data_IF_352028477836
#
_entry.id   IF_352028477836
#
_cell.length_a   1.000
_cell.length_b   1.000
_cell.length_c   1.000
_cell.angle_alpha   90.00
_cell.angle_beta   90.00
_cell.angle_gamma   90.00
#
_symmetry.space_group_name_H-M   'P 1'
#
loop_
_entity.id
_entity.type
_entity.pdbx_description
1 polymer ?
#
# COMPACT_ATOMS: atom_id res chain seq x y z
N UNK A 1 12.43 3.03 -31.52
CA UNK A 1 10.88 2.61 -30.45
C UNK A 1 11.73 2.81 -28.97
N UNK A 2 11.49 3.74 -28.63
CA UNK A 2 11.94 4.63 -27.26
C UNK A 2 11.39 3.57 -26.38
N UNK A 3 11.47 3.12 -25.70
CA UNK A 3 10.93 1.89 -24.33
C UNK A 3 10.50 2.70 -23.41
N UNK A 4 9.41 3.12 -23.16
CA UNK A 4 8.99 4.33 -21.98
C UNK A 4 8.98 3.30 -20.77
N UNK A 5 10.04 4.05 -19.81
CA UNK A 5 10.60 3.21 -18.58
C UNK A 5 9.04 3.10 -17.98
N UNK A 6 8.16 2.02 -17.60
CA UNK A 6 7.34 1.67 -16.74
C UNK A 6 7.90 1.23 -15.38
N UNK A 7 7.45 2.38 -14.39
CA UNK A 7 7.68 1.96 -13.45
C UNK A 7 6.55 1.33 -12.90
N UNK A 8 6.81 0.39 -11.54
CA UNK A 8 5.64 -0.44 -11.22
C UNK A 8 6.23 -0.79 -9.63
N UNK A 9 4.81 0.00 -8.91
CA UNK A 9 4.74 -0.38 -7.10
C UNK A 9 4.13 -1.36 -6.92
N UNK A 10 5.01 -2.09 -6.04
CA UNK A 10 4.04 -3.36 -5.53
C UNK A 10 3.48 -3.28 -3.73
N UNK A 11 2.65 -3.57 -3.56
CA UNK A 11 2.40 -3.28 -2.22
C UNK A 11 1.74 -4.29 -1.95
N UNK A 12 2.53 -5.01 -0.76
CA UNK A 12 1.92 -6.25 -0.30
C UNK A 12 1.11 -6.10 0.80
N UNK A 13 -0.04 -6.32 1.08
CA UNK A 13 -1.19 -6.36 2.10
C UNK A 13 -1.08 -7.84 2.56
N UNK A 14 -0.06 -8.38 3.22
CA UNK A 14 -0.64 -9.67 3.75
C UNK A 14 -1.02 -9.45 5.17
N UNK A 15 -2.21 -10.66 5.24
CA UNK A 15 -3.09 -10.50 6.17
C UNK A 15 -2.67 -11.75 7.60
N UNK A 16 -1.64 -11.83 7.24
CA UNK A 16 -0.82 -13.51 7.98
C UNK A 16 -0.14 -12.67 9.21
N UNK A 17 -0.31 -11.84 10.22
CA UNK A 17 0.20 -11.32 11.47
C UNK A 17 -0.89 -11.52 12.59
N UNK A 18 0.50 -12.09 13.77
CA UNK A 18 0.18 -12.90 14.81
C UNK A 18 0.31 -12.14 15.64
N UNK A 19 1.52 -10.97 15.83
CA UNK A 19 1.34 -10.33 16.91
C UNK A 19 0.22 -9.28 16.78
N UNK A 20 -0.41 -9.18 15.60
CA UNK A 20 -1.44 -7.94 15.16
C UNK A 20 -2.09 -8.04 14.02
N UNK A 21 -3.13 -8.98 14.87
CA UNK A 21 -4.08 -9.77 13.38
C UNK A 21 -4.84 -8.70 12.28
N UNK A 22 -4.82 -8.51 10.97
CA UNK A 22 -5.64 -7.87 10.53
C UNK A 22 -5.26 -6.51 10.44
N UNK A 23 -3.80 -6.57 10.78
CA UNK A 23 -3.21 -5.04 10.61
C UNK A 23 -3.92 -3.95 9.28
N UNK A 24 -3.55 -4.70 8.24
CA UNK A 24 -3.93 -4.18 7.06
C UNK A 24 -5.30 -3.58 7.04
N UNK A 25 -6.11 -4.43 7.48
CA UNK A 25 -7.17 -4.02 7.20
C UNK A 25 -8.07 -3.30 8.56
N UNK A 26 -7.23 -3.20 9.74
CA UNK A 26 -7.48 -1.98 11.01
C UNK A 26 -7.95 -0.90 10.32
N UNK A 27 -8.51 -0.62 11.34
CA UNK A 27 -9.23 0.60 10.98
C UNK A 27 -8.51 1.80 12.19
N UNK A 28 -7.85 2.52 11.00
CA UNK A 28 -6.94 4.30 11.48
C UNK A 28 -7.64 5.08 11.03
N UNK A 29 -8.40 5.79 11.91
CA UNK A 29 -8.76 7.28 11.72
C UNK A 29 -9.88 6.97 10.46
N UNK A 30 -10.86 6.38 10.53
CA UNK A 30 -12.15 6.12 10.11
C UNK A 30 -11.97 5.49 8.26
N UNK A 31 -10.61 4.41 8.34
CA UNK A 31 -10.18 4.25 6.80
C UNK A 31 -9.20 3.10 6.88
N UNK A 32 -9.37 1.87 6.51
CA UNK A 32 -8.60 1.04 6.83
C UNK A 32 -6.81 1.19 6.41
N UNK A 33 -5.66 0.37 7.39
CA UNK A 33 -5.21 0.81 7.21
C UNK A 33 -4.34 0.74 5.90
N UNK A 34 -4.40 0.19 4.94
CA UNK A 34 -3.99 -0.08 3.73
C UNK A 34 -4.22 1.15 3.13
N UNK A 35 -5.69 1.97 2.79
CA UNK A 35 -6.04 3.29 2.65
C UNK A 35 -5.03 4.12 2.56
N UNK A 36 -4.43 4.67 3.83
CA UNK A 36 -3.10 5.34 4.23
C UNK A 36 -1.63 4.87 3.08
N UNK A 37 -1.42 3.68 3.01
CA UNK A 37 -0.19 3.45 2.35
C UNK A 37 -0.26 4.06 0.88
N UNK A 38 -1.71 3.43 0.27
CA UNK A 38 -2.35 3.56 -1.07
C UNK A 38 -1.91 4.75 -1.25
N UNK A 39 -2.90 5.99 -0.73
CA UNK A 39 -2.71 7.13 -0.67
C UNK A 39 -1.58 7.96 -0.61
N UNK A 40 -0.25 7.78 -0.07
CA UNK A 40 1.21 7.80 -0.10
C UNK A 40 1.76 7.27 -1.21
N UNK A 41 1.21 6.12 -1.69
CA UNK A 41 2.39 6.03 -2.91
C UNK A 41 1.54 6.27 -4.03
N UNK A 42 0.47 6.71 -3.85
CA UNK A 42 -0.27 7.56 -5.16
C UNK A 42 0.43 8.92 -5.38
N UNK A 43 1.03 9.69 -4.30
CA UNK A 43 1.61 11.22 -4.71
C UNK A 43 2.94 10.98 -4.90
N UNK A 44 3.68 9.83 -4.74
CA UNK A 44 4.68 9.54 -4.94
C UNK A 44 5.62 9.80 -6.80
N UNK A 45 6.48 10.62 -6.94
CA UNK A 45 7.31 10.80 -8.12
C UNK A 45 8.57 10.46 -7.73
N UNK A 46 9.26 9.82 -9.07
CA UNK A 46 10.61 9.28 -9.32
C UNK A 46 11.50 10.62 -9.53
#
# INVERSE_FOLDING_TARGET
>A
MSESNRTIAIVQARMGSSRLPGKMMMDLAGEPLLHWVLSRVKKAKL
#
